data_IF_178866544195
#
_entry.id   IF_178866544195
#
_cell.length_a   1.000
_cell.length_b   1.000
_cell.length_c   1.000
_cell.angle_alpha   90.00
_cell.angle_beta   90.00
_cell.angle_gamma   90.00
#
_symmetry.space_group_name_H-M   'P 1'
#
loop_
_entity.id
_entity.type
_entity.pdbx_description
1 polymer ?
#
# COMPACT_ATOMS: atom_id res chain seq x y z
N UNK A 1 -11.10 -37.68 34.14
CA UNK A 1 -11.42 -36.18 34.51
C UNK A 1 -9.92 -36.03 33.27
N UNK A 2 -9.24 -36.68 32.95
CA UNK A 2 -7.98 -35.65 31.89
C UNK A 2 -8.25 -35.54 30.68
N UNK A 3 -9.35 -36.23 30.02
CA UNK A 3 -10.06 -36.08 29.00
C UNK A 3 -10.72 -34.87 28.81
N UNK A 4 -11.20 -34.13 29.52
CA UNK A 4 -11.65 -32.25 29.37
C UNK A 4 -10.65 -31.66 29.64
N UNK A 5 -10.01 -31.73 30.66
CA UNK A 5 -8.64 -30.96 30.77
C UNK A 5 -8.34 -30.62 29.22
N UNK A 6 -7.57 -31.72 28.63
CA UNK A 6 -7.17 -31.92 27.40
C UNK A 6 -7.96 -30.94 26.38
N UNK A 7 -8.96 -31.23 26.41
CA UNK A 7 -10.26 -30.33 25.37
C UNK A 7 -10.14 -29.01 25.67
N UNK A 8 -9.96 -28.89 26.74
CA UNK A 8 -10.11 -27.43 27.48
C UNK A 8 -9.03 -26.87 26.94
N UNK A 9 -7.69 -27.03 26.95
CA UNK A 9 -6.24 -26.60 26.35
C UNK A 9 -6.00 -26.58 25.17
N UNK A 10 -6.60 -27.59 24.01
CA UNK A 10 -6.57 -27.63 22.73
C UNK A 10 -7.88 -26.56 22.32
N UNK A 11 -8.47 -26.17 23.01
CA UNK A 11 -9.12 -25.53 22.82
C UNK A 11 -9.03 -23.49 22.32
N UNK A 12 -8.14 -23.70 23.67
CA UNK A 12 -7.71 -22.46 24.31
C UNK A 12 -5.99 -22.19 23.06
N UNK A 13 -5.61 -23.20 22.90
CA UNK A 13 -4.55 -22.90 21.93
C UNK A 13 -4.86 -23.14 20.55
N UNK A 14 -6.13 -23.42 19.94
CA UNK A 14 -6.77 -23.18 18.72
C UNK A 14 -7.19 -21.54 18.96
N UNK A 15 -7.95 -20.92 20.00
CA UNK A 15 -8.10 -19.22 20.46
C UNK A 15 -7.03 -18.66 20.03
N UNK A 16 -6.13 -19.30 20.91
CA UNK A 16 -4.44 -18.37 20.65
C UNK A 16 -4.05 -18.44 19.64
N UNK A 17 -3.89 -19.56 18.60
CA UNK A 17 -3.26 -19.50 17.22
C UNK A 17 -4.18 -18.45 15.97
N UNK A 18 -6.12 -18.86 16.01
CA UNK A 18 -6.48 -17.80 15.72
C UNK A 18 -6.39 -16.55 15.63
N UNK A 19 -6.45 -15.81 17.00
CA UNK A 19 -6.63 -14.93 17.14
C UNK A 19 -4.94 -13.79 16.63
N UNK A 20 -3.49 -15.00 16.55
CA UNK A 20 -2.78 -14.59 16.23
C UNK A 20 -2.43 -14.59 15.01
N UNK A 21 -3.16 -15.67 14.28
CA UNK A 21 -3.89 -15.69 12.55
C UNK A 21 -4.23 -14.29 12.13
N UNK A 22 -5.09 -13.90 12.86
CA UNK A 22 -6.20 -12.88 12.88
C UNK A 22 -5.16 -11.40 13.19
N UNK A 23 -4.76 -11.39 14.16
CA UNK A 23 -3.59 -10.01 14.21
C UNK A 23 -2.59 -9.81 13.51
N UNK A 24 -1.91 -11.03 12.75
CA UNK A 24 -0.85 -11.17 12.24
C UNK A 24 -1.51 -10.81 10.10
N UNK A 25 -2.87 -10.85 10.12
CA UNK A 25 -3.68 -10.56 8.87
C UNK A 25 -3.94 -9.07 9.06
N UNK A 26 -4.45 -8.94 10.16
CA UNK A 26 -4.19 -7.43 10.65
C UNK A 26 -3.12 -6.78 10.41
N UNK A 27 -2.23 -7.00 10.60
CA UNK A 27 -0.63 -6.07 10.93
C UNK A 27 -0.43 -5.94 9.40
N UNK A 28 -0.41 -7.48 8.40
CA UNK A 28 -0.18 -7.28 7.02
C UNK A 28 -1.04 -5.97 6.46
N UNK A 29 -2.43 -5.77 6.55
CA UNK A 29 -3.21 -5.44 6.41
C UNK A 29 -2.99 -3.22 6.12
N UNK A 30 -2.53 -3.37 7.31
CA UNK A 30 -2.04 -2.00 8.16
C UNK A 30 -1.03 -1.83 7.57
N UNK A 31 0.16 -2.52 7.36
CA UNK A 31 1.57 -2.14 6.57
C UNK A 31 1.37 -1.91 5.13
N UNK A 32 0.34 -2.45 4.13
CA UNK A 32 0.07 -2.08 3.36
C UNK A 32 -0.97 -0.78 2.80
N UNK A 33 -1.25 -0.22 4.27
CA UNK A 33 -1.96 0.98 4.07
C UNK A 33 -0.97 1.77 4.44
N UNK A 34 -0.04 1.41 5.13
CA UNK A 34 0.79 2.31 5.72
C UNK A 34 2.30 2.36 4.37
N UNK A 35 2.07 1.61 3.53
CA UNK A 35 2.29 1.78 2.27
C UNK A 35 2.27 2.87 1.47
N UNK A 36 1.07 2.62 1.53
CA UNK A 36 -0.25 3.92 0.21
C UNK A 36 0.16 5.27 1.10
N UNK A 37 0.55 5.31 2.34
CA UNK A 37 0.16 6.45 3.16
C UNK A 37 1.72 6.97 3.01
N UNK A 38 2.76 6.42 2.37
CA UNK A 38 4.04 6.51 2.82
C UNK A 38 4.37 8.18 1.68
N UNK A 39 3.45 8.68 1.04
CA UNK A 39 3.43 9.57 0.65
C UNK A 39 3.96 10.85 0.98
N UNK A 40 3.92 10.80 2.54
CA UNK A 40 4.63 11.89 3.82
C UNK A 40 5.74 12.33 3.32
N UNK A 41 6.34 13.00 2.59
CA UNK A 41 8.24 12.94 2.58
C UNK A 41 9.04 12.42 2.56
N UNK A 42 9.31 12.13 4.35
CA UNK A 42 10.04 10.92 4.79
C UNK A 42 10.55 9.40 4.42
N UNK A 43 8.95 8.82 4.42
CA UNK A 43 9.12 7.86 4.10
C UNK A 43 9.41 7.39 2.45
N UNK A 44 9.29 8.86 1.53
CA UNK A 44 9.17 8.12 0.11
C UNK A 44 10.43 8.21 0.07
N UNK A 45 11.70 8.85 0.23
CA UNK A 45 12.94 9.08 0.31
C UNK A 45 13.42 7.64 0.57
N UNK A 46 13.08 6.94 1.29
CA UNK A 46 13.66 6.24 1.94
C UNK A 46 13.65 4.87 1.19
N UNK A 47 11.96 4.95 0.86
CA UNK A 47 11.45 3.36 -0.28
C UNK A 47 11.94 4.00 -1.73
N UNK A 48 12.05 5.24 -2.24
CA UNK A 48 12.89 5.27 -3.47
C UNK A 48 14.25 4.67 -3.25
N UNK A 49 14.88 5.27 -2.20
CA UNK A 49 16.52 4.59 -2.05
C UNK A 49 16.47 2.96 -2.29
N UNK A 50 15.46 2.49 -1.09
CA UNK A 50 15.27 1.06 -1.77
C UNK A 50 14.62 0.51 -2.69
N UNK A 51 14.17 0.77 -3.41
CA UNK A 51 13.37 0.42 -5.05
C UNK A 51 15.26 0.64 -5.41
N UNK A 52 15.68 1.48 -5.94
CA UNK A 52 17.13 1.92 -5.90
C UNK A 52 17.98 0.85 -6.03
N UNK A 53 18.58 0.76 -4.67
CA UNK A 53 19.18 -0.57 -3.82
C UNK A 53 19.19 -2.00 -5.12
N UNK A 54 17.66 -2.18 -4.92
CA UNK A 54 17.12 -3.53 -4.95
C UNK A 54 16.85 -3.62 -6.53
N UNK A 55 16.42 -2.58 -7.24
CA UNK A 55 16.39 -2.62 -8.19
C UNK A 55 14.89 -2.85 -8.45
N UNK A 56 13.49 -2.22 -7.14
CA UNK A 56 12.32 -2.57 -7.58
C UNK A 56 11.88 -1.53 -8.37
N UNK A 57 10.57 -1.82 -8.88
CA UNK A 57 9.48 -0.56 -9.70
C UNK A 57 9.05 0.21 -8.05
N UNK A 58 9.03 1.37 -8.47
CA UNK A 58 8.43 2.30 -7.28
C UNK A 58 6.74 2.09 -7.38
N UNK A 59 6.59 2.98 -6.17
CA UNK A 59 4.63 2.71 -6.01
C UNK A 59 4.58 3.46 -6.85
N UNK A 60 4.55 4.53 -7.49
CA UNK A 60 4.51 5.76 -7.92
C UNK A 60 5.29 5.64 -9.46
N UNK A 61 5.30 5.05 -10.59
CA UNK A 61 6.21 5.09 -11.50
C UNK A 61 6.28 6.41 -12.68
N UNK A 62 7.14 6.51 -13.02
CA UNK A 62 7.22 7.91 -13.73
C UNK A 62 6.06 8.02 -15.44
N UNK A 63 5.46 7.26 -15.80
CA UNK A 63 4.54 6.94 -16.15
C UNK A 63 3.27 7.41 -15.59
N UNK A 64 2.65 7.70 -14.31
CA UNK A 64 1.90 8.09 -14.07
C UNK A 64 2.07 9.66 -13.80
N UNK A 65 3.36 10.47 -13.10
CA UNK A 65 3.80 11.64 -13.23
C UNK A 65 3.36 12.51 -14.92
N UNK A 66 3.71 11.34 -15.83
CA UNK A 66 3.94 11.87 -17.33
C UNK A 66 2.34 12.28 -17.97
N UNK A 67 1.81 10.77 -17.05
CA UNK A 67 -0.06 11.55 -17.62
C UNK A 67 -0.28 12.60 -17.18
N UNK A 68 0.03 12.70 -15.52
CA UNK A 68 -0.30 14.05 -15.39
C UNK A 68 0.06 15.24 -15.71
N UNK A 69 1.80 15.34 -16.13
CA UNK A 69 1.97 16.37 -17.16
C UNK A 69 1.07 16.69 -18.12
N UNK A 70 0.25 15.44 -18.75
CA UNK A 70 0.03 15.89 -20.13
C UNK A 70 -1.32 16.21 -20.03
N UNK A 71 -1.98 15.60 -19.15
CA UNK A 71 -3.27 16.25 -18.77
C UNK A 71 -3.26 17.69 -18.40
N UNK A 72 -2.32 18.16 -17.74
CA UNK A 72 -2.02 19.57 -17.14
C UNK A 72 -2.27 20.78 -18.43
N UNK A 73 -1.11 20.02 -19.16
CA UNK A 73 -0.85 20.26 -20.04
C UNK A 73 -2.23 20.51 -21.43
N UNK A 74 -3.00 19.39 -21.37
CA UNK A 74 -3.99 20.21 -21.98
C UNK A 74 -5.05 20.84 -21.45
N UNK A 75 -5.08 21.28 -20.65
CA UNK A 75 -5.70 21.99 -19.62
C UNK A 75 -5.21 23.48 -19.92
N UNK A 76 -4.23 23.47 -19.62
CA UNK A 76 -3.57 25.05 -20.24
C UNK A 76 -3.59 25.44 -21.73
N UNK A 77 -3.64 24.28 -22.73
CA UNK A 77 -3.88 24.52 -23.99
C UNK A 77 -5.44 24.58 -24.64
N UNK A 78 -6.23 24.19 -23.82
CA UNK A 78 -7.78 24.38 -23.66
C UNK A 78 -8.33 25.69 -23.06
N UNK A 79 -7.56 26.06 -22.20
CA UNK A 79 -7.85 27.37 -21.52
C UNK A 79 -7.09 29.14 -22.49
N UNK A 80 -6.07 28.37 -23.11
CA UNK A 80 -4.94 29.49 -23.81
C UNK A 80 -6.74 29.56 -25.14
N UNK A 81 -6.54 27.77 -25.69
CA UNK A 81 -7.37 28.06 -27.21
C UNK A 81 -8.87 28.53 -26.89
N UNK A 82 -9.35 28.55 -26.12
CA UNK A 82 -10.93 28.30 -25.25
C UNK A 82 -11.69 27.10 -26.39
N UNK A 83 -11.09 26.05 -26.44
CA UNK A 83 -11.46 24.72 -27.00
C UNK A 83 -10.99 23.50 -26.22
N UNK A 84 -11.88 22.87 -26.43
CA UNK A 84 -11.41 21.07 -26.04
C UNK A 84 -10.28 20.59 -26.77
N UNK A 85 -9.76 19.76 -25.82
CA UNK A 85 -7.66 19.64 -26.40
C UNK A 85 -8.43 17.91 -26.05
N UNK A 86 -8.04 16.79 -27.12
CA UNK A 86 -8.30 16.18 -26.99
C UNK A 86 -6.81 14.57 -26.70
N UNK A 87 -6.99 14.35 -25.60
CA UNK A 87 -5.53 13.17 -25.25
C UNK A 87 -5.51 11.99 -25.96
#
# INVERSE_FOLDING_TARGET
MQKISKFSSRLRLGLDREQAARKKTSEKTLNERMRLISMMSGQIVDHMSDCLMHNKEPLTPGEEGLRDLKIMTAIYKAAQSGMSVKL
#
